data_IF_119821623760
#
_entry.id   IF_119821623760
#
_cell.length_a   1.000
_cell.length_b   1.000
_cell.length_c   1.000
_cell.angle_alpha   90.00
_cell.angle_beta   90.00
_cell.angle_gamma   90.00
#
_symmetry.space_group_name_H-M   'P 1'
#
loop_
_entity.id
_entity.type
_entity.pdbx_description
1 polymer ?
#
# COMPACT_ATOMS: atom_id res chain seq x y z
N UNK A 1 61.63 -23.21 -44.55
CA UNK A 1 61.03 -22.84 -45.05
C UNK A 1 59.69 -23.21 -44.38
N UNK A 2 58.97 -22.21 -43.34
CA UNK A 2 57.68 -22.27 -42.77
C UNK A 2 57.23 -20.87 -41.90
N UNK A 3 56.82 -20.20 -42.67
CA UNK A 3 56.46 -19.08 -41.81
C UNK A 3 54.99 -19.36 -41.50
N UNK A 4 54.81 -19.17 -40.12
CA UNK A 4 53.50 -19.85 -39.46
C UNK A 4 52.87 -17.60 -39.74
N UNK A 5 51.79 -17.44 -40.26
CA UNK A 5 51.15 -16.57 -40.50
C UNK A 5 50.08 -16.29 -39.35
N UNK A 6 50.47 -15.74 -37.99
CA UNK A 6 49.27 -14.93 -37.07
C UNK A 6 47.74 -14.27 -38.20
N UNK A 7 47.21 -15.29 -38.15
CA UNK A 7 45.62 -14.30 -38.41
C UNK A 7 44.81 -13.42 -36.96
N UNK A 8 45.43 -12.41 -36.80
CA UNK A 8 44.49 -11.40 -35.73
C UNK A 8 42.98 -11.42 -36.60
N UNK A 9 42.16 -11.97 -35.10
CA UNK A 9 41.17 -11.95 -35.28
C UNK A 9 40.31 -10.61 -34.52
N UNK A 10 39.96 -9.79 -35.03
CA UNK A 10 39.57 -8.82 -33.77
C UNK A 10 37.44 -9.19 -34.04
N UNK A 11 37.48 -9.14 -32.41
CA UNK A 11 35.84 -9.34 -32.38
C UNK A 11 35.43 -7.88 -31.88
N UNK A 12 34.71 -7.33 -33.12
CA UNK A 12 33.84 -6.31 -32.89
C UNK A 12 32.45 -6.73 -31.98
N UNK A 13 32.77 -6.44 -30.62
CA UNK A 13 31.07 -6.65 -29.99
C UNK A 13 30.35 -5.26 -30.29
N UNK A 14 29.38 -6.16 -30.97
CA UNK A 14 28.21 -4.57 -31.64
C UNK A 14 27.34 -4.77 -30.19
N UNK A 15 27.22 -3.66 -29.27
CA UNK A 15 26.35 -4.05 -28.57
C UNK A 15 24.95 -3.24 -28.92
N UNK A 16 23.98 -4.41 -28.85
CA UNK A 16 22.25 -4.36 -29.54
C UNK A 16 22.16 -3.67 -28.41
N UNK A 17 22.28 -2.16 -28.34
CA UNK A 17 21.24 -1.71 -27.39
C UNK A 17 19.99 -2.21 -27.84
N UNK A 18 19.09 -2.99 -27.15
CA UNK A 18 17.54 -3.07 -26.99
C UNK A 18 16.96 -1.90 -26.50
N UNK A 19 16.14 -0.88 -27.31
CA UNK A 19 15.66 -0.32 -26.75
C UNK A 19 14.37 -0.98 -27.00
N UNK A 20 14.40 -0.97 -25.43
CA UNK A 20 12.61 -1.49 -25.03
C UNK A 20 12.00 -0.47 -25.19
N UNK A 21 10.96 -0.64 -26.09
CA UNK A 21 9.37 -0.10 -26.34
C UNK A 21 9.00 0.16 -24.41
N UNK A 22 9.04 1.03 -24.17
CA UNK A 22 8.45 1.56 -23.05
C UNK A 22 7.25 2.13 -23.06
N UNK A 23 6.38 1.69 -22.27
CA UNK A 23 4.87 2.02 -22.88
C UNK A 23 4.52 3.32 -21.71
N UNK A 24 3.82 4.32 -22.13
CA UNK A 24 3.33 5.30 -21.06
C UNK A 24 2.62 4.28 -19.80
N UNK A 25 2.96 4.26 -18.71
CA UNK A 25 2.56 3.74 -17.14
C UNK A 25 2.25 4.71 -16.36
N UNK A 26 1.06 4.49 -15.37
CA UNK A 26 0.57 5.62 -14.65
C UNK A 26 0.67 5.04 -13.39
N UNK A 27 1.29 5.27 -12.48
CA UNK A 27 0.52 4.94 -10.53
C UNK A 27 -1.18 4.84 -10.41
N UNK A 28 -1.08 3.75 -9.34
CA UNK A 28 -2.31 3.14 -9.18
C UNK A 28 -3.11 4.16 -8.73
N UNK A 29 -2.56 5.55 -8.27
CA UNK A 29 -3.83 6.75 -8.13
C UNK A 29 -4.18 7.74 -8.92
N UNK A 30 -3.49 7.47 -9.95
CA UNK A 30 -3.99 7.98 -11.59
C UNK A 30 -5.25 6.43 -12.20
N UNK A 31 -6.27 6.72 -12.15
CA UNK A 31 -7.07 5.53 -12.55
C UNK A 31 -8.25 5.87 -13.14
N UNK A 32 -9.33 5.30 -13.46
CA UNK A 32 -10.97 5.31 -13.63
C UNK A 32 -11.22 5.59 -12.36
N UNK A 33 -12.00 6.51 -12.45
CA UNK A 33 -13.45 7.05 -11.15
C UNK A 33 -12.25 7.99 -10.01
N UNK A 34 -11.05 8.29 -10.23
CA UNK A 34 -10.52 9.63 -8.99
C UNK A 34 -11.15 10.98 -8.90
N UNK A 35 -10.88 11.32 -8.02
CA UNK A 35 -10.98 12.59 -8.34
C UNK A 35 -9.75 13.78 -8.07
N UNK A 36 -9.33 14.75 -8.95
CA UNK A 36 -8.52 15.73 -8.64
C UNK A 36 -8.77 16.97 -8.72
N UNK A 37 -8.02 17.39 -7.80
CA UNK A 37 -8.13 18.99 -6.56
C UNK A 37 -8.99 20.00 -7.94
N UNK A 38 -10.18 20.51 -7.87
CA UNK A 38 -10.75 21.45 -8.59
C UNK A 38 -9.64 22.74 -8.43
N UNK A 39 -9.91 23.89 -9.69
CA UNK A 39 -9.41 24.96 -9.49
C UNK A 39 -8.17 25.11 -9.07
N UNK A 40 -7.21 24.25 -9.42
CA UNK A 40 -6.24 23.88 -9.05
C UNK A 40 -4.67 23.96 -10.08
N UNK A 41 -3.62 23.46 -10.09
CA UNK A 41 -2.40 22.99 -10.91
C UNK A 41 -2.42 21.18 -10.25
N UNK A 42 -3.44 20.60 -10.76
CA UNK A 42 -3.07 19.21 -10.13
C UNK A 42 -1.87 18.27 -10.93
N UNK A 43 -1.10 17.40 -10.17
CA UNK A 43 -0.36 16.84 -10.59
C UNK A 43 -0.35 15.62 -11.26
N UNK A 44 -0.12 15.32 -12.70
CA UNK A 44 -0.20 14.67 -13.28
C UNK A 44 0.94 13.60 -13.88
N UNK A 45 1.43 12.43 -13.85
CA UNK A 45 2.82 11.99 -13.69
C UNK A 45 2.83 10.22 -13.93
N UNK A 46 3.92 10.08 -14.37
CA UNK A 46 4.37 8.52 -14.48
C UNK A 46 5.05 8.31 -15.16
N UNK A 47 5.66 7.06 -15.87
CA UNK A 47 6.85 6.51 -16.71
C UNK A 47 6.43 6.59 -18.11
N UNK A 48 7.25 6.61 -18.79
CA UNK A 48 7.44 6.27 -20.32
C UNK A 48 8.86 6.14 -20.63
N UNK A 49 9.57 5.72 -22.08
CA UNK A 49 10.70 5.92 -22.79
C UNK A 49 11.45 7.17 -22.35
N UNK A 50 12.77 6.81 -22.18
CA UNK A 50 13.77 8.18 -21.64
C UNK A 50 13.17 9.03 -22.97
N UNK A 51 13.00 10.45 -23.19
CA UNK A 51 13.21 11.15 -23.65
C UNK A 51 11.78 11.46 -24.94
N UNK A 52 10.52 10.53 -24.03
CA UNK A 52 9.03 10.14 -24.68
C UNK A 52 8.73 11.59 -24.59
N UNK A 53 7.95 12.15 -25.61
CA UNK A 53 6.75 13.10 -25.68
C UNK A 53 5.54 12.81 -25.01
N UNK A 54 5.16 13.52 -23.83
CA UNK A 54 3.72 12.94 -23.19
C UNK A 54 3.00 14.17 -23.63
N UNK A 55 1.95 13.95 -23.65
CA UNK A 55 0.44 14.79 -24.07
C UNK A 55 -0.72 14.22 -22.41
N UNK A 56 -1.00 15.23 -21.96
CA UNK A 56 -1.91 15.03 -20.90
C UNK A 56 -3.03 15.98 -21.73
N UNK A 57 -4.55 15.59 -21.60
CA UNK A 57 -5.31 16.43 -21.89
C UNK A 57 -6.86 15.88 -21.01
N UNK A 58 -7.53 16.75 -20.11
CA UNK A 58 -8.33 17.00 -19.80
C UNK A 58 -9.64 16.99 -20.84
N UNK A 59 -10.67 16.62 -20.48
CA UNK A 59 -12.15 16.73 -21.46
C UNK A 59 -12.63 18.22 -21.19
N UNK A 60 -11.98 18.81 -20.16
CA UNK A 60 -12.37 20.39 -19.84
C UNK A 60 -11.14 20.99 -20.64
N UNK A 61 -10.56 21.11 -21.63
CA UNK A 61 -10.52 21.91 -22.60
C UNK A 61 -8.13 21.47 -22.21
N UNK A 62 -7.94 21.83 -21.21
CA UNK A 62 -6.73 21.83 -20.67
C UNK A 62 -5.74 20.85 -21.05
N UNK A 63 -4.89 21.55 -21.91
CA UNK A 63 -3.73 20.23 -22.58
C UNK A 63 -2.21 20.83 -22.00
N UNK A 64 -1.90 19.84 -21.65
CA UNK A 64 0.32 20.48 -21.38
C UNK A 64 0.46 18.98 -21.91
N UNK A 65 2.11 19.47 -22.50
CA UNK A 65 3.17 18.48 -23.11
C UNK A 65 4.28 18.58 -22.25
N UNK A 66 4.94 17.30 -21.74
CA UNK A 66 6.27 17.53 -21.50
C UNK A 66 6.87 16.03 -22.12
N UNK A 67 8.29 15.88 -21.67
CA UNK A 67 8.92 14.82 -22.26
C UNK A 67 9.61 13.59 -20.67
N UNK A 68 9.94 12.56 -20.72
CA UNK A 68 10.24 11.88 -19.79
C UNK A 68 11.83 12.23 -19.70
N UNK A 69 11.98 12.52 -18.36
CA UNK A 69 13.25 12.27 -18.18
C UNK A 69 14.75 10.91 -18.37
N UNK A 70 15.96 11.19 -18.17
CA UNK A 70 16.75 9.95 -18.40
C UNK A 70 16.38 9.18 -17.54
N UNK A 71 15.55 9.27 -16.52
CA UNK A 71 15.53 7.62 -15.85
C UNK A 71 13.73 7.42 -16.20
N UNK A 72 13.02 8.04 -16.95
CA UNK A 72 11.76 7.64 -17.85
C UNK A 72 10.76 8.40 -17.02
N UNK A 73 10.70 8.84 -16.07
CA UNK A 73 9.87 9.47 -15.19
C UNK A 73 9.20 11.15 -15.88
N UNK A 74 8.32 11.34 -16.40
CA UNK A 74 7.36 12.70 -16.23
C UNK A 74 6.20 13.09 -15.45
N UNK A 75 6.30 14.27 -15.58
CA UNK A 75 5.37 14.84 -14.37
C UNK A 75 4.79 16.35 -15.28
N UNK A 76 3.60 16.86 -15.01
CA UNK A 76 2.61 17.85 -15.46
C UNK A 76 2.25 18.83 -14.33
N UNK A 77 1.60 19.96 -15.02
CA UNK A 77 0.82 20.52 -13.81
C UNK A 77 -0.51 20.92 -15.03
N UNK A 78 -1.49 20.41 -14.66
CA UNK A 78 -2.50 20.67 -15.54
C UNK A 78 -3.84 21.03 -14.64
N UNK A 79 -3.99 22.17 -15.21
CA UNK A 79 -5.01 23.33 -14.56
C UNK A 79 -6.27 22.56 -14.89
N UNK A 80 -7.22 22.32 -13.65
CA UNK A 80 -8.62 22.54 -13.54
C UNK A 80 -9.34 23.21 -13.53
N UNK A 81 -10.24 23.22 -13.57
CA UNK A 81 -11.87 24.13 -13.39
C UNK A 81 -12.61 23.90 -12.18
N UNK A 82 -13.95 24.58 -12.27
CA UNK A 82 -14.82 24.35 -11.31
C UNK A 82 -14.81 22.35 -11.27
N UNK A 83 -15.54 22.48 -9.81
CA UNK A 83 -16.04 20.95 -9.60
C UNK A 83 -17.05 20.81 -10.26
N UNK A 84 -17.13 19.28 -10.51
CA UNK A 84 -17.84 18.87 -11.51
C UNK A 84 -17.63 17.72 -12.14
N UNK A 85 -17.93 16.86 -13.11
CA UNK A 85 -17.89 15.75 -13.67
C UNK A 85 -19.19 14.83 -14.35
N UNK A 86 -18.78 13.69 -14.81
CA UNK A 86 -17.75 12.99 -15.25
C UNK A 86 -16.86 13.58 -16.50
N UNK A 87 -15.77 13.89 -16.60
CA UNK A 87 -14.61 13.87 -16.85
C UNK A 87 -13.89 12.83 -17.74
N UNK A 88 -13.12 12.74 -18.88
CA UNK A 88 -11.61 12.01 -19.61
C UNK A 88 -10.78 12.36 -19.55
N UNK A 89 -9.94 11.63 -19.17
CA UNK A 89 -8.45 12.47 -18.93
C UNK A 89 -7.35 11.16 -19.92
N UNK A 90 -7.05 12.24 -21.24
CA UNK A 90 -6.43 11.01 -22.16
C UNK A 90 -4.44 11.35 -21.43
N UNK A 91 -3.82 10.47 -21.92
CA UNK A 91 -2.49 10.70 -21.62
C UNK A 91 -1.62 9.63 -23.00
N UNK A 92 -1.17 10.53 -23.67
CA UNK A 92 -0.72 10.20 -25.16
C UNK A 92 0.78 10.31 -25.13
N UNK A 93 1.14 9.12 -25.68
CA UNK A 93 2.99 9.29 -25.90
C UNK A 93 2.95 8.16 -26.99
N UNK A 94 3.87 7.23 -27.08
CA UNK A 94 4.28 5.93 -27.84
C UNK A 94 2.85 5.15 -27.87
N UNK A 95 1.94 5.08 -26.76
CA UNK A 95 0.54 4.64 -26.41
C UNK A 95 -0.08 4.98 -26.01
N UNK A 96 -1.29 4.95 -25.47
CA UNK A 96 -2.23 5.98 -25.21
C UNK A 96 -3.46 5.60 -23.96
N UNK A 97 -3.21 6.04 -22.93
CA UNK A 97 -4.20 5.61 -21.95
C UNK A 97 -5.41 6.95 -21.54
N UNK A 98 -6.52 6.63 -21.75
CA UNK A 98 -8.16 7.31 -21.27
C UNK A 98 -8.62 6.88 -19.92
N UNK A 99 -8.67 8.02 -18.77
CA UNK A 99 -8.64 7.48 -17.65
C UNK A 99 -10.51 8.32 -17.78
N UNK A 100 -11.08 7.06 -17.08
CA UNK A 100 -12.87 7.99 -17.17
C UNK A 100 -13.67 8.17 -15.70
N UNK A 101 -14.26 8.34 -15.98
CA UNK A 101 -15.38 9.04 -14.64
C UNK A 101 -14.50 10.01 -13.36
N UNK A 102 -13.36 10.62 -14.14
CA UNK A 102 -12.83 11.44 -13.15
C UNK A 102 -13.70 12.43 -12.78
N UNK A 103 -13.51 12.90 -11.62
CA UNK A 103 -14.35 14.16 -10.72
C UNK A 103 -13.21 14.97 -10.70
N UNK A 104 -13.61 16.70 -10.65
CA UNK A 104 -13.45 17.42 -10.16
C UNK A 104 -14.02 18.22 -9.12
N UNK A 105 -12.78 17.76 -7.80
CA UNK A 105 -13.02 18.21 -6.29
C UNK A 105 -12.82 18.25 -5.15
N UNK A 106 -12.57 18.13 -4.07
CA UNK A 106 -11.58 18.00 -3.10
C UNK A 106 -10.73 16.80 -2.75
N UNK A 107 -9.89 16.46 -2.59
CA UNK A 107 -9.11 15.55 -2.32
C UNK A 107 -8.48 15.40 -1.03
N UNK A 108 -8.47 14.51 -0.23
CA UNK A 108 -8.36 14.47 1.09
C UNK A 108 -7.35 13.12 1.18
N UNK A 109 -6.50 13.69 2.41
CA UNK A 109 -5.77 11.86 2.45
C UNK A 109 -6.36 11.19 4.11
N UNK A 110 -6.60 10.42 4.24
CA UNK A 110 -6.98 9.97 5.73
C UNK A 110 -5.69 9.19 5.88
N UNK A 111 -4.82 9.57 6.98
CA UNK A 111 -3.80 9.01 7.69
C UNK A 111 -3.14 8.90 9.10
N UNK A 112 -2.87 7.85 9.00
CA UNK A 112 -2.27 7.45 10.73
C UNK A 112 -2.17 5.93 11.23
N UNK A 113 -2.71 5.58 11.88
CA UNK A 113 -2.79 4.35 12.57
C UNK A 113 -4.03 3.90 13.28
N UNK A 114 -3.78 2.78 13.86
CA UNK A 114 -5.43 1.79 14.19
C UNK A 114 -6.70 2.73 14.23
N UNK A 115 -7.13 4.05 14.59
CA UNK A 115 -7.82 5.08 14.74
C UNK A 115 -8.05 5.85 13.75
N UNK A 116 -7.21 5.96 12.53
CA UNK A 116 -7.39 6.22 11.43
C UNK A 116 -8.25 4.57 10.17
N UNK A 117 -7.25 3.18 10.38
CA UNK A 117 -7.76 2.24 9.75
C UNK A 117 -9.17 1.89 10.02
N UNK A 118 -9.66 2.40 11.03
CA UNK A 118 -10.95 1.60 12.08
C UNK A 118 -12.16 1.78 10.74
N UNK A 119 -12.51 0.53 9.93
CA UNK A 119 -13.23 0.33 9.25
C UNK A 119 -15.16 0.89 9.77
N UNK A 120 -15.52 1.28 8.76
CA UNK A 120 -16.80 1.49 9.56
C UNK A 120 -17.73 0.49 10.04
N UNK A 121 -17.19 -1.00 9.51
CA UNK A 121 -17.99 -2.21 9.51
C UNK A 121 -17.26 -2.91 11.13
N UNK A 122 -16.34 -2.40 11.61
CA UNK A 122 -15.73 -2.66 12.76
C UNK A 122 -16.40 -1.62 14.07
N UNK A 123 -17.21 -0.72 13.19
CA UNK A 123 -18.01 0.55 14.68
C UNK A 123 -19.64 -0.80 15.05
N UNK A 124 -19.67 -1.71 14.69
CA UNK A 124 -20.46 -2.40 15.45
C UNK A 124 -20.51 -3.54 16.48
N UNK A 125 -22.02 -4.07 17.45
CA UNK A 125 -21.83 -3.59 17.95
C UNK A 125 -21.29 -4.31 19.58
N UNK A 126 -21.18 -3.05 20.48
CA UNK A 126 -20.51 -3.43 21.70
C UNK A 126 -19.50 -1.88 22.30
N UNK A 127 -19.21 -1.06 21.12
CA UNK A 127 -18.76 0.26 21.18
C UNK A 127 -20.06 1.41 20.77
N UNK A 128 -20.01 2.49 21.70
CA UNK A 128 -20.64 3.31 21.73
C UNK A 128 -20.60 4.63 20.77
N UNK A 129 -20.73 4.19 19.39
CA UNK A 129 -20.94 5.22 17.94
C UNK A 129 -22.06 5.87 18.61
N UNK A 130 -21.93 6.84 17.74
CA UNK A 130 -23.06 7.87 18.14
C UNK A 130 -24.47 7.83 17.18
N UNK A 131 -24.08 7.27 16.58
CA UNK A 131 -25.22 6.63 15.66
C UNK A 131 -25.44 5.83 14.80
N UNK A 132 -26.33 5.06 14.43
CA UNK A 132 -26.88 3.50 14.01
C UNK A 132 -25.97 3.25 13.00
N UNK A 133 -25.14 2.63 13.15
CA UNK A 133 -24.22 2.53 12.16
C UNK A 133 -24.59 1.29 10.93
N UNK A 134 -25.48 0.43 11.37
CA UNK A 134 -25.99 -0.43 10.25
C UNK A 134 -26.98 0.41 9.09
N UNK A 135 -27.74 1.55 9.85
CA UNK A 135 -28.45 2.31 8.82
C UNK A 135 -27.74 3.29 8.45
N UNK A 136 -26.47 3.76 9.13
CA UNK A 136 -25.69 4.85 7.90
C UNK A 136 -25.01 3.76 6.82
N UNK A 137 -24.33 2.97 6.69
CA UNK A 137 -23.73 1.56 5.90
C UNK A 137 -25.15 1.53 5.01
N UNK A 138 -26.38 0.97 5.42
CA UNK A 138 -27.21 1.16 4.37
C UNK A 138 -27.82 2.12 3.66
N UNK A 139 -27.55 3.26 3.72
CA UNK A 139 -27.89 5.05 2.96
C UNK A 139 -26.59 5.08 2.40
N UNK A 140 -25.34 4.52 2.98
CA UNK A 140 -24.02 5.41 2.18
C UNK A 140 -23.93 5.75 0.65
N UNK A 141 -24.93 5.47 0.01
CA UNK A 141 -25.02 5.69 -1.76
C UNK A 141 -24.73 7.09 -2.00
N UNK A 142 -23.11 7.48 -2.10
CA UNK A 142 -22.82 8.90 -2.42
C UNK A 142 -22.13 8.67 -3.42
N UNK A 143 -22.50 8.84 -5.10
CA UNK A 143 -21.50 8.30 -5.67
C UNK A 143 -20.72 9.34 -6.37
N UNK A 144 -20.74 10.48 -5.79
CA UNK A 144 -20.16 11.75 -5.85
C UNK A 144 -18.96 11.57 -5.04
N UNK A 145 -18.96 11.05 -3.67
CA UNK A 145 -17.62 10.54 -3.12
C UNK A 145 -16.72 9.08 -3.70
N UNK A 146 -15.76 9.30 -3.86
CA UNK A 146 -14.81 8.43 -4.33
C UNK A 146 -13.78 8.06 -3.11
N UNK A 147 -13.69 6.79 -3.30
CA UNK A 147 -12.52 5.85 -2.20
C UNK A 147 -11.52 5.37 -2.66
N UNK A 148 -10.11 5.71 -2.15
CA UNK A 148 -8.89 4.96 -2.32
C UNK A 148 -8.53 3.99 -1.08
N UNK A 149 -8.14 2.90 -1.43
CA UNK A 149 -7.61 2.29 -0.10
C UNK A 149 -6.04 1.45 -0.57
N UNK A 150 -5.04 2.47 0.04
CA UNK A 150 -3.48 2.14 0.14
C UNK A 150 -3.55 0.49 0.75
N UNK A 151 -2.84 -0.74 0.10
CA UNK A 151 -3.21 -1.78 0.97
C UNK A 151 -1.52 -1.48 1.92
N UNK A 152 -1.33 -2.34 3.08
CA UNK A 152 -0.09 -2.19 4.11
C UNK A 152 0.48 -3.03 3.48
N UNK A 153 1.58 -2.10 3.06
CA UNK A 153 2.82 -2.62 2.51
C UNK A 153 4.32 -2.09 3.27
N UNK A 154 5.26 -2.55 3.80
CA UNK A 154 6.17 -2.36 3.97
C UNK A 154 7.73 -2.22 2.91
N UNK A 155 8.31 -0.93 2.70
CA UNK A 155 8.96 -0.75 1.81
C UNK A 155 10.55 -0.57 1.68
N UNK A 156 11.91 -0.57 1.93
CA UNK A 156 12.89 -0.23 1.92
C UNK A 156 13.40 -1.31 0.45
N UNK A 157 13.87 -0.25 0.04
CA UNK A 157 13.90 1.17 -0.12
C UNK A 157 12.63 1.32 -0.87
N UNK A 158 12.34 3.05 -0.33
CA UNK A 158 11.12 3.26 -0.56
C UNK A 158 10.23 3.80 -1.97
N UNK A 159 9.08 3.01 -2.55
CA UNK A 159 8.32 2.87 -3.55
C UNK A 159 7.81 3.82 -3.95
N UNK A 160 7.71 4.91 -5.28
CA UNK A 160 7.55 5.59 -5.97
C UNK A 160 5.89 5.51 -6.09
N UNK A 161 5.56 4.83 -5.59
CA UNK A 161 4.13 4.37 -5.34
C UNK A 161 3.46 3.15 -4.83
N UNK A 162 2.29 3.16 -4.90
CA UNK A 162 1.16 2.31 -4.24
C UNK A 162 0.30 1.41 -5.11
N UNK A 163 -0.52 0.27 -4.24
CA UNK A 163 -1.17 0.07 -5.27
C UNK A 163 -2.92 0.22 -4.73
N UNK A 164 -3.87 -0.30 -5.27
CA UNK A 164 -5.22 0.23 -4.87
C UNK A 164 -5.98 0.70 -6.39
N UNK A 165 -7.12 0.84 -5.87
CA UNK A 165 -8.14 1.45 -6.76
C UNK A 165 -9.19 2.41 -6.58
N UNK A 166 -9.68 3.09 -7.51
CA UNK A 166 -10.88 4.12 -7.15
C UNK A 166 -11.79 3.54 -6.90
N UNK A 167 -12.96 4.08 -6.20
CA UNK A 167 -14.18 3.17 -5.84
C UNK A 167 -15.14 4.08 -5.58
N UNK A 168 -16.50 3.81 -6.32
CA UNK A 168 -17.49 4.79 -5.64
C UNK A 168 -18.22 4.55 -4.39
N UNK A 169 -18.36 5.37 -3.87
CA UNK A 169 -19.43 5.01 -2.24
C UNK A 169 -19.96 4.93 -2.01
N UNK A 170 -20.37 3.97 -1.66
CA UNK A 170 -21.79 2.49 -2.02
C UNK A 170 -21.82 2.38 -0.28
N UNK A 171 -23.09 1.36 -0.20
CA UNK A 171 -22.85 0.91 1.22
C UNK A 171 -22.05 -0.45 1.73
N UNK A 172 -21.33 -0.78 0.64
CA UNK A 172 -20.50 -1.92 0.54
C UNK A 172 -19.02 -1.71 0.70
N UNK A 173 -18.82 -0.47 -0.18
CA UNK A 173 -17.34 -0.05 -0.32
C UNK A 173 -17.30 0.88 0.75
N UNK A 174 -17.89 1.39 1.40
CA UNK A 174 -18.03 2.23 3.02
C UNK A 174 -17.63 1.63 3.91
N UNK A 175 -18.92 0.26 3.73
CA UNK A 175 -18.47 -0.67 4.96
C UNK A 175 -17.21 -1.21 5.46
N UNK A 176 -16.41 -0.74 4.48
CA UNK A 176 -14.52 -1.55 4.56
C UNK A 176 -14.38 -0.15 4.72
N UNK A 177 -14.34 0.83 4.39
CA UNK A 177 -13.46 1.95 4.36
C UNK A 177 -13.49 2.53 5.63
N UNK A 178 -12.11 3.50 6.16
CA UNK A 178 -12.41 3.83 7.04
C UNK A 178 -12.91 4.98 7.57
N UNK A 179 -14.23 4.53 8.76
CA UNK A 179 -14.95 5.34 9.46
C UNK A 179 -14.71 7.02 9.79
N UNK A 180 -13.65 7.35 10.49
CA UNK A 180 -13.00 8.78 10.76
C UNK A 180 -13.04 9.22 9.21
N UNK A 181 -12.80 8.67 8.07
CA UNK A 181 -12.30 8.75 6.69
C UNK A 181 -13.69 9.10 5.74
N UNK A 182 -14.51 8.36 6.11
CA UNK A 182 -16.16 8.19 5.60
C UNK A 182 -17.00 9.46 6.01
N UNK A 183 -16.91 9.81 7.72
CA UNK A 183 -17.92 10.53 8.18
C UNK A 183 -17.28 12.19 7.73
N UNK A 184 -16.16 11.86 7.88
CA UNK A 184 -15.50 13.43 7.55
C UNK A 184 -16.20 13.55 5.95
N UNK A 185 -15.45 12.69 4.98
CA UNK A 185 -15.91 13.37 3.44
C UNK A 185 -17.44 13.12 3.29
N UNK A 186 -18.21 12.99 3.81
CA UNK A 186 -19.80 12.70 3.83
C UNK A 186 -19.82 14.12 4.43
N UNK A 187 -19.57 14.38 5.45
CA UNK A 187 -19.92 15.74 6.01
C UNK A 187 -19.49 16.98 4.92
N UNK A 188 -18.14 16.70 4.67
CA UNK A 188 -17.81 17.95 3.57
C UNK A 188 -18.54 17.72 2.50
N UNK A 189 -19.01 16.86 1.83
CA UNK A 189 -19.68 16.60 0.71
C UNK A 189 -21.11 17.34 0.59
N UNK A 190 -21.44 17.02 1.67
CA UNK A 190 -23.35 17.58 2.29
C UNK A 190 -23.03 19.12 2.95
N UNK A 191 -22.07 19.77 3.19
CA UNK A 191 -21.84 21.22 3.37
C UNK A 191 -21.36 21.45 2.19
N UNK A 192 -20.26 21.39 1.15
CA UNK A 192 -20.07 22.10 0.00
C UNK A 192 -20.78 22.01 -1.16
N UNK A 193 -21.07 20.37 -1.39
CA UNK A 193 -22.01 20.33 -2.62
C UNK A 193 -21.12 19.77 -4.12
N UNK A 194 -19.69 19.14 -3.31
CA UNK A 194 -18.60 19.05 -4.70
C UNK A 194 -18.50 17.44 -4.64
N UNK A 195 -17.68 16.96 -5.63
CA UNK A 195 -17.25 16.01 -5.27
C UNK A 195 -16.01 15.56 -4.50
N UNK A 196 -15.62 14.11 -3.76
CA UNK A 196 -15.10 14.43 -2.62
C UNK A 196 -14.28 13.06 -3.23
N UNK A 197 -12.53 13.08 -2.99
CA UNK A 197 -11.66 11.69 -2.67
C UNK A 197 -11.12 11.50 -1.80
N UNK A 198 -11.79 10.29 -1.46
CA UNK A 198 -10.50 10.44 0.12
C UNK A 198 -10.01 9.05 -0.22
N UNK A 199 -8.83 9.20 0.26
CA UNK A 199 -7.45 8.04 0.29
C UNK A 199 -7.17 7.60 1.50
N UNK A 200 -7.19 6.26 1.93
CA UNK A 200 -7.06 5.98 3.44
C UNK A 200 -5.71 5.52 3.24
N UNK A 201 -4.36 5.69 4.19
CA UNK A 201 -3.25 5.09 4.24
C UNK A 201 -2.91 5.52 4.96
N UNK A 202 -2.88 4.55 6.16
CA UNK A 202 -3.14 4.63 7.57
C UNK A 202 -2.88 2.47 7.57
N UNK A 203 -2.01 2.64 9.09
CA UNK A 203 -1.67 1.27 9.45
C UNK A 203 -1.67 1.15 11.28
N UNK A 204 -2.30 0.44 11.91
CA UNK A 204 -2.80 0.57 13.02
C UNK A 204 -1.08 -0.79 13.63
N UNK A 205 -0.86 0.01 14.73
CA UNK A 205 0.54 -0.17 15.20
C UNK A 205 1.62 0.01 14.93
N UNK A 206 1.50 0.75 13.83
CA UNK A 206 2.69 1.86 13.33
C UNK A 206 3.31 2.51 14.15
N UNK A 207 4.38 3.22 14.61
CA UNK A 207 5.20 4.31 15.46
C UNK A 207 5.35 5.34 13.99
N UNK A 208 5.60 6.61 14.86
CA UNK A 208 5.56 7.78 13.71
C UNK A 208 6.57 7.88 12.88
N UNK A 209 7.63 7.23 13.27
CA UNK A 209 9.18 6.89 12.64
C UNK A 209 9.04 6.42 11.58
N UNK A 210 8.21 5.02 11.46
CA UNK A 210 7.83 4.18 10.13
C UNK A 210 7.15 5.11 9.35
N UNK A 211 6.63 6.09 9.17
CA UNK A 211 5.91 7.09 8.27
C UNK A 211 7.01 8.42 7.90
N UNK A 212 8.48 8.64 8.88
CA UNK A 212 8.80 9.55 8.59
C UNK A 212 10.02 9.90 7.63
N UNK A 213 10.85 10.55 7.43
CA UNK A 213 11.74 10.27 6.33
C UNK A 213 13.47 10.07 7.21
N UNK A 214 13.97 9.19 6.73
CA UNK A 214 15.47 8.99 7.34
C UNK A 214 15.97 10.45 7.42
N UNK A 215 16.12 11.41 6.54
CA UNK A 215 16.06 13.14 6.50
C UNK A 215 15.50 13.76 7.41
N UNK A 216 14.21 13.09 7.21
CA UNK A 216 13.40 13.68 8.97
C UNK A 216 13.64 13.61 10.13
N UNK A 217 14.11 12.41 10.31
CA UNK A 217 14.72 11.94 11.61
C UNK A 217 16.45 12.35 12.00
N UNK A 218 17.10 12.27 10.43
CA UNK A 218 18.46 12.61 11.43
C UNK A 218 18.83 13.87 12.30
N UNK A 219 17.66 14.89 12.44
CA UNK A 219 18.12 15.39 13.84
C UNK A 219 17.84 14.62 14.78
N UNK A 220 17.51 13.47 15.69
CA UNK A 220 17.54 12.90 16.45
C UNK A 220 17.89 11.87 17.07
N UNK A 221 19.64 11.99 17.58
CA UNK A 221 20.24 10.35 17.53
C UNK A 221 19.38 9.59 18.20
N UNK A 222 18.22 9.25 19.11
CA UNK A 222 17.67 8.14 19.48
C UNK A 222 17.22 7.78 18.17
N UNK A 223 17.32 7.70 16.96
CA UNK A 223 16.58 7.10 15.87
C UNK A 223 17.88 6.94 14.93
N UNK A 224 19.57 7.09 15.60
CA UNK A 224 20.30 6.73 14.49
C UNK A 224 20.26 5.43 14.29
N UNK A 225 20.38 4.39 14.77
CA UNK A 225 19.89 2.77 14.86
C UNK A 225 18.95 2.49 13.83
N UNK A 226 17.98 3.37 13.96
CA UNK A 226 16.72 2.89 13.44
C UNK A 226 16.90 3.41 11.47
N UNK A 227 17.54 4.66 11.25
CA UNK A 227 17.83 4.98 10.16
C UNK A 227 18.72 4.31 9.57
N UNK A 228 20.22 3.78 10.31
CA UNK A 228 20.64 2.81 9.55
C UNK A 228 20.72 1.59 9.26
N UNK A 229 19.65 0.55 10.06
CA UNK A 229 18.64 -0.48 10.02
C UNK A 229 18.20 -0.32 8.69
N UNK A 230 17.57 0.67 8.75
CA UNK A 230 15.87 1.33 7.26
C UNK A 230 17.37 1.06 5.88
N UNK A 231 18.22 2.06 6.18
CA UNK A 231 19.18 2.15 4.79
C UNK A 231 19.77 0.73 4.27
N UNK A 232 20.17 -0.32 5.72
CA UNK A 232 20.60 -1.40 5.33
C UNK A 232 19.61 -2.43 4.64
N UNK A 233 18.63 -2.15 5.55
CA UNK A 233 17.30 -2.90 4.60
C UNK A 233 16.96 -2.55 3.12
N UNK A 234 17.61 -1.13 2.79
CA UNK A 234 17.29 -0.62 1.21
C UNK A 234 18.40 -1.69 0.27
N UNK A 235 19.72 -1.47 0.46
CA UNK A 235 20.45 -2.26 0.09
C UNK A 235 20.11 -3.64 -0.57
N UNK A 236 19.79 -3.99 -1.37
CA UNK A 236 19.96 -5.56 -1.05
C UNK A 236 20.67 -7.08 -1.48
N UNK A 237 22.23 -5.95 -1.01
CA UNK A 237 23.41 -7.18 -0.57
C UNK A 237 23.24 -7.30 0.76
N UNK A 238 23.22 -5.84 1.16
CA UNK A 238 22.97 -5.82 3.19
C UNK A 238 21.61 -6.35 3.47
N UNK A 239 20.53 -6.01 2.88
CA UNK A 239 19.76 -6.68 3.74
C UNK A 239 19.53 -8.16 3.41
N UNK A 240 19.72 -9.30 2.61
CA UNK A 240 20.32 -10.19 2.91
C UNK A 240 20.84 -10.90 4.21
N UNK A 241 21.78 -10.75 4.37
CA UNK A 241 23.24 -10.18 5.45
C UNK A 241 21.94 -10.12 6.64
N UNK A 242 21.92 -9.15 7.04
CA UNK A 242 20.95 -8.41 7.75
C UNK A 242 19.53 -9.32 8.32
N UNK A 243 18.96 -9.83 7.55
CA UNK A 243 17.81 -10.48 7.71
C UNK A 243 18.04 -12.29 8.47
N UNK A 244 19.34 -12.40 8.06
CA UNK A 244 19.64 -13.76 8.09
C UNK A 244 20.56 -13.39 9.57
N UNK A 245 21.30 -12.76 9.68
CA UNK A 245 21.64 -12.23 10.97
C UNK A 245 20.87 -12.26 12.24
N UNK A 246 19.70 -11.48 12.13
CA UNK A 246 19.16 -11.10 13.18
C UNK A 246 17.93 -11.15 13.20
N UNK A 247 17.19 -11.94 11.77
CA UNK A 247 15.92 -12.55 12.29
C UNK A 247 15.71 -13.77 12.25
N UNK A 248 16.38 -14.67 11.26
CA UNK A 248 16.70 -16.40 10.95
C UNK A 248 17.23 -17.04 12.19
N UNK A 249 18.72 -15.97 12.64
CA UNK A 249 19.37 -16.15 14.15
C UNK A 249 18.12 -15.87 15.35
N UNK A 250 17.53 -15.05 15.28
CA UNK A 250 16.76 -15.08 16.51
C UNK A 250 15.71 -16.47 16.69
N UNK A 251 15.15 -16.85 15.36
CA UNK A 251 14.39 -17.97 15.20
C UNK A 251 15.09 -18.94 15.26
N UNK A 252 16.20 -19.31 14.99
CA UNK A 252 17.33 -20.22 15.81
C UNK A 252 17.57 -20.77 17.09
N UNK A 253 17.92 -19.32 17.61
CA UNK A 253 17.83 -19.21 18.77
C UNK A 253 16.95 -19.65 19.79
N UNK A 254 15.71 -19.05 19.13
CA UNK A 254 14.37 -19.36 20.09
C UNK A 254 14.26 -21.03 19.98
N UNK A 255 14.16 -21.11 19.09
CA UNK A 255 14.02 -22.61 18.16
C UNK A 255 14.67 -23.61 19.33
N UNK A 256 16.12 -23.47 19.20
CA UNK A 256 17.19 -24.33 20.27
C UNK A 256 16.73 -23.90 21.58
N UNK A 257 15.75 -23.34 22.03
CA UNK A 257 15.54 -23.39 23.63
C UNK A 257 13.90 -23.78 23.90
N UNK A 258 13.39 -23.93 22.40
CA UNK A 258 12.00 -24.80 22.44
C UNK A 258 12.05 -26.06 23.12
N UNK A 259 11.00 -26.73 23.54
CA UNK A 259 10.84 -28.20 23.37
C UNK A 259 10.71 -28.72 22.71
N UNK A 260 10.85 -29.13 21.34
CA UNK A 260 10.57 -28.92 20.05
C UNK A 260 11.83 -28.42 18.84
N UNK A 261 12.47 -27.52 19.26
CA UNK A 261 13.58 -27.51 18.10
C UNK A 261 12.89 -26.89 16.96
N UNK A 262 12.21 -26.22 17.02
CA UNK A 262 11.39 -25.81 15.54
C UNK A 262 9.86 -26.66 15.18
N UNK A 263 10.19 -27.60 15.29
CA UNK A 263 9.08 -28.78 15.07
C UNK A 263 8.01 -29.24 16.26
N UNK A 264 6.73 -29.95 15.60
CA UNK A 264 5.99 -30.25 16.64
C UNK A 264 6.60 -31.68 16.75
N UNK A 265 6.80 -31.72 18.06
CA UNK A 265 6.92 -33.25 18.36
C UNK A 265 5.93 -34.11 18.72
N UNK A 266 5.66 -34.85 18.58
CA UNK A 266 4.81 -36.30 18.38
C UNK A 266 4.91 -36.89 19.56
N UNK A 267 3.91 -37.26 20.87
CA UNK A 267 3.95 -37.78 22.21
C UNK A 267 4.39 -36.75 22.98
N UNK A 268 4.48 -35.17 22.98
CA UNK A 268 4.81 -34.62 24.25
C UNK A 268 3.39 -33.97 24.70
N UNK A 269 3.10 -35.07 26.02
CA UNK A 269 2.61 -34.64 26.82
C UNK A 269 1.61 -33.42 27.52
N UNK A 270 0.39 -33.08 28.21
CA UNK A 270 0.03 -32.14 28.41
C UNK A 270 -0.26 -32.12 29.95
N UNK A 271 0.33 -33.29 30.43
CA UNK A 271 0.58 -33.07 31.73
C UNK A 271 1.20 -31.71 32.45
N UNK A 272 0.42 -31.06 33.49
CA UNK A 272 0.59 -29.80 34.19
C UNK A 272 0.92 -28.99 33.01
N UNK A 273 -0.02 -28.39 31.80
CA UNK A 273 -0.05 -27.01 31.36
C UNK A 273 -1.34 -26.45 31.62
N UNK A 274 -1.41 -25.06 31.54
CA UNK A 274 -2.39 -24.56 32.13
C UNK A 274 -3.17 -24.36 31.07
N UNK A 275 -4.36 -24.11 31.53
CA UNK A 275 -5.64 -23.74 30.39
C UNK A 275 -5.94 -22.74 30.24
N UNK A 276 -5.85 -22.18 29.28
CA UNK A 276 -6.18 -21.16 28.23
C UNK A 276 -7.40 -21.41 27.50
N UNK A 277 -8.32 -20.04 27.50
CA UNK A 277 -9.70 -20.01 27.00
C UNK A 277 -9.53 -19.23 25.91
N UNK A 278 -10.13 -19.80 24.70
CA UNK A 278 -9.88 -19.38 23.29
C UNK A 278 -11.45 -19.52 22.54
N UNK A 279 -11.70 -18.63 21.70
CA UNK A 279 -11.55 -17.32 21.58
C UNK A 279 -10.77 -16.43 22.67
N UNK A 280 -9.99 -15.71 23.31
CA UNK A 280 -9.86 -14.46 23.76
C UNK A 280 -8.53 -13.81 23.02
N UNK A 281 -8.09 -12.63 23.77
CA UNK A 281 -6.83 -11.37 23.64
C UNK A 281 -6.16 -12.22 24.01
N UNK A 282 -4.55 -12.64 23.95
CA UNK A 282 -3.53 -12.71 24.58
C UNK A 282 -3.03 -12.12 26.09
N UNK A 283 -3.81 -11.05 26.08
CA UNK A 283 -3.48 -10.24 27.20
C UNK A 283 -3.58 -10.34 28.63
N UNK A 284 -4.76 -12.09 29.13
CA UNK A 284 -4.81 -12.51 30.51
C UNK A 284 -3.45 -13.25 30.86
N UNK A 285 -3.44 -14.26 31.22
CA UNK A 285 -2.48 -15.34 31.80
C UNK A 285 -1.49 -15.30 30.83
N UNK A 286 -0.94 -14.85 29.56
CA UNK A 286 0.05 -15.02 28.73
C UNK A 286 0.32 -12.96 28.95
N UNK A 287 -0.18 -11.99 29.28
CA UNK A 287 -0.35 -10.54 29.01
C UNK A 287 0.86 -10.16 29.12
N UNK A 288 2.48 -10.70 30.00
CA UNK A 288 3.65 -10.27 30.14
C UNK A 288 4.91 -11.53 29.32
N UNK A 289 4.24 -12.41 28.56
CA UNK A 289 4.90 -13.32 27.80
C UNK A 289 5.25 -13.06 26.53
N UNK A 290 6.13 -13.15 26.49
CA UNK A 290 7.27 -12.90 24.93
C UNK A 290 7.94 -13.79 24.57
N UNK A 291 7.66 -14.99 23.74
CA UNK A 291 8.06 -15.98 23.35
C UNK A 291 7.19 -17.10 22.34
N UNK A 292 7.51 -18.59 22.45
CA UNK A 292 6.72 -19.80 21.61
C UNK A 292 5.88 -20.40 22.62
N UNK A 293 4.47 -20.11 22.54
CA UNK A 293 3.46 -21.20 23.67
C UNK A 293 3.02 -21.99 22.50
N UNK A 294 3.21 -23.62 23.08
CA UNK A 294 2.51 -24.54 22.74
C UNK A 294 0.93 -24.37 23.11
N UNK A 295 -0.35 -25.01 22.36
CA UNK A 295 -1.38 -25.30 23.07
C UNK A 295 -1.66 -26.48 22.52
N UNK A 296 -2.40 -27.47 23.07
CA UNK A 296 -2.91 -28.75 22.79
C UNK A 296 -4.70 -28.26 23.06
N UNK A 297 -5.47 -28.79 22.15
CA UNK A 297 -7.21 -28.79 22.10
C UNK A 297 -7.23 -30.24 21.70
N UNK A 298 -8.48 -30.87 22.51
CA UNK A 298 -9.40 -32.31 22.07
C UNK A 298 -10.42 -31.17 21.02
N UNK A 299 -10.51 -31.68 19.92
CA UNK A 299 -11.95 -31.43 19.18
C UNK A 299 -12.80 -32.90 19.04
N UNK A 300 -13.80 -33.09 19.81
CA UNK A 300 -14.65 -34.18 19.12
C UNK A 300 -15.35 -33.75 17.93
N UNK A 301 -15.16 -34.58 16.54
CA UNK A 301 -15.54 -34.50 15.64
C UNK A 301 -17.21 -35.21 15.47
N UNK A 302 -18.06 -34.35 15.20
CA UNK A 302 -19.40 -35.31 15.35
C UNK A 302 -19.26 -36.52 14.07
N UNK A 303 -20.21 -37.54 14.33
CA UNK A 303 -20.30 -38.82 13.13
C UNK A 303 -20.21 -38.56 11.78
N UNK A 304 -21.05 -37.15 11.68
CA UNK A 304 -21.66 -36.96 10.23
C UNK A 304 -20.13 -36.20 9.83
N UNK A 305 -19.06 -35.98 10.18
CA UNK A 305 -17.92 -35.66 9.83
C UNK A 305 -16.72 -36.23 9.60
N UNK A 306 -16.64 -37.40 9.94
CA UNK A 306 -16.01 -38.46 9.98
C UNK A 306 -16.75 -39.03 8.14
N UNK A 307 -15.58 -38.77 7.29
CA UNK A 307 -15.80 -39.15 5.63
C UNK A 307 -16.25 -40.75 5.42
N UNK A 308 -16.83 -41.06 4.57
CA UNK A 308 -17.28 -42.29 4.31
C UNK A 308 -16.05 -43.25 4.28
#
# INVERSE_FOLDING_TARGET
>A
MSRHHLIVSGLIALAFAATGRADVTLPALLDDHMVLQRDAMARVWGWARAGEEVTVKGSWGAVVRTRADASGRWSVRLATGEAGGPHTLTISGDNAITLNDIMLGEVWVCSGQSNMEWSLAQAAPGYRGAVPIDEEIATADHPSIRLFTVPNTRSAPRRGTCRGTWVRCTPETARRFSAVGYFFGREIHEEVGVPIGLISADWGGTVAEAWTSAEGLAGFPAFADTIEMVETLADPIRRTSYVREHVDGWWDRLDARAPGGGAWREGVGDDGWDTLAVPSTWGGDLGAFDGVGYLRRVVELPAAAAGV
#
